data_IF_150844997177
#
_entry.id   IF_150844997177
#
_cell.length_a   1.000
_cell.length_b   1.000
_cell.length_c   1.000
_cell.angle_alpha   90.00
_cell.angle_beta   90.00
_cell.angle_gamma   90.00
#
_symmetry.space_group_name_H-M   'P 1'
#
loop_
_entity.id
_entity.type
_entity.pdbx_description
1 polymer ?
#
# COMPACT_ATOMS: atom_id res chain seq x y z
N UNK A 1 0.43 11.12 -9.65
CA UNK A 1 1.17 12.33 -10.02
C UNK A 1 1.81 11.84 -8.27
N UNK A 2 3.21 11.77 -8.73
CA UNK A 2 3.82 11.70 -7.47
C UNK A 2 4.55 12.98 -6.69
N UNK A 3 4.37 13.95 -7.47
CA UNK A 3 5.14 15.56 -6.77
C UNK A 3 3.15 15.75 -6.22
N UNK A 4 1.97 15.54 -5.98
CA UNK A 4 1.14 15.39 -5.45
C UNK A 4 0.95 15.44 -4.05
N UNK A 5 1.71 13.82 -4.02
CA UNK A 5 2.00 13.32 -2.56
C UNK A 5 2.65 14.12 -1.26
N UNK A 6 3.76 14.83 -2.28
CA UNK A 6 4.36 15.28 -1.19
C UNK A 6 3.96 17.00 -0.96
N UNK A 7 2.98 17.59 -1.94
CA UNK A 7 2.07 18.64 -1.87
C UNK A 7 0.90 18.10 -1.07
N UNK A 8 0.33 16.98 -0.69
CA UNK A 8 -0.49 17.11 0.83
C UNK A 8 0.13 16.73 1.80
N UNK A 9 0.85 16.10 1.63
CA UNK A 9 1.73 15.90 2.79
C UNK A 9 2.16 17.70 3.57
N UNK A 10 2.67 18.44 2.56
CA UNK A 10 2.84 19.83 2.85
C UNK A 10 1.62 20.46 3.43
N UNK A 11 0.23 20.69 3.01
CA UNK A 11 -1.02 20.86 3.22
C UNK A 11 -1.38 20.49 4.51
N UNK A 12 -0.76 18.93 4.75
CA UNK A 12 -1.46 18.09 6.66
C UNK A 12 -0.45 18.88 7.68
N UNK A 13 1.04 19.51 7.18
CA UNK A 13 1.62 19.78 8.14
C UNK A 13 1.61 21.60 8.09
N UNK A 14 0.29 22.16 7.51
CA UNK A 14 0.32 23.45 7.49
C UNK A 14 1.18 24.35 6.69
N UNK A 15 1.90 23.94 5.76
CA UNK A 15 2.87 24.09 5.12
C UNK A 15 4.50 24.49 5.95
N UNK A 16 4.62 23.40 6.77
CA UNK A 16 5.46 23.87 8.07
C UNK A 16 6.98 22.42 7.53
N UNK A 17 7.75 23.18 6.55
CA UNK A 17 8.50 21.64 5.91
C UNK A 17 9.42 20.98 6.74
N UNK A 18 10.37 21.06 8.00
CA UNK A 18 10.77 20.70 9.07
C UNK A 18 9.59 19.52 9.45
N UNK A 19 8.32 19.78 9.86
CA UNK A 19 7.50 18.96 10.20
C UNK A 19 7.00 18.19 9.11
N UNK A 20 7.19 18.31 7.57
CA UNK A 20 6.83 17.65 6.61
C UNK A 20 7.69 16.26 6.52
N UNK A 21 8.98 16.69 6.16
CA UNK A 21 10.22 16.55 6.47
C UNK A 21 10.52 15.00 7.39
N UNK A 22 9.53 15.12 8.54
CA UNK A 22 9.41 14.11 9.30
C UNK A 22 8.22 13.50 8.97
N UNK A 23 7.04 13.53 8.23
CA UNK A 23 5.64 12.81 8.09
C UNK A 23 5.97 11.13 7.71
N UNK A 24 4.86 11.29 7.79
CA UNK A 24 4.56 9.33 7.12
C UNK A 24 3.14 9.54 6.51
N UNK A 25 4.05 8.73 4.75
CA UNK A 25 3.04 8.82 4.00
C UNK A 25 2.78 7.26 3.71
N UNK A 26 1.49 6.62 3.68
CA UNK A 26 0.74 5.63 3.34
C UNK A 26 0.21 5.84 1.94
N UNK A 27 1.04 4.72 1.14
CA UNK A 27 0.71 4.35 0.09
C UNK A 27 -0.15 2.89 -0.43
N UNK A 28 -1.27 3.29 -0.66
CA UNK A 28 -2.14 1.95 -0.98
C UNK A 28 -2.73 1.63 -2.45
N UNK A 29 -2.81 -0.01 -2.47
CA UNK A 29 -3.03 -0.08 -3.85
C UNK A 29 -1.54 -0.58 -4.50
N UNK A 30 -0.73 -0.61 -4.24
CA UNK A 30 0.66 -0.94 -4.49
C UNK A 30 1.45 -1.39 -5.59
N UNK A 31 0.16 -2.82 -5.39
CA UNK A 31 -0.23 -3.35 -6.49
C UNK A 31 -0.64 -3.61 -7.66
N UNK A 32 -1.62 -1.93 -7.49
CA UNK A 32 -2.14 -1.86 -9.16
C UNK A 32 -1.07 -1.47 -9.89
N UNK A 33 -0.13 -0.92 -9.75
CA UNK A 33 0.97 -0.53 -10.39
C UNK A 33 2.19 -1.25 -10.74
N UNK A 34 1.82 -2.59 -11.05
CA UNK A 34 3.18 -3.66 -10.90
C UNK A 34 2.66 -4.16 -12.15
N UNK A 35 3.46 -3.94 -13.30
CA UNK A 35 3.89 -4.82 -14.53
C UNK A 35 2.80 -6.03 -14.57
N UNK A 36 1.33 -5.65 -15.51
CA UNK A 36 0.90 -7.36 -15.86
C UNK A 36 1.17 -7.92 -16.70
N UNK A 37 2.04 -9.05 -16.03
CA UNK A 37 2.22 -10.14 -17.14
C UNK A 37 3.07 -10.37 -18.57
N UNK A 38 3.61 -11.20 -18.74
CA UNK A 38 4.32 -11.34 -20.21
C UNK A 38 3.95 -11.67 -21.30
N UNK A 39 2.34 -10.54 -21.50
CA UNK A 39 1.96 -10.70 -22.84
C UNK A 39 2.91 -10.06 -23.57
N UNK A 40 2.89 -10.68 -24.89
CA UNK A 40 3.96 -9.83 -25.77
C UNK A 40 3.41 -8.84 -26.51
N UNK A 41 2.58 -7.89 -25.61
CA UNK A 41 2.12 -7.22 -26.55
C UNK A 41 2.69 -5.98 -26.93
N UNK A 42 2.79 -5.62 -28.45
CA UNK A 42 3.50 -4.39 -28.98
C UNK A 42 3.78 -3.11 -28.21
N UNK A 43 2.09 -2.41 -27.44
CA UNK A 43 2.13 -1.57 -26.60
C UNK A 43 2.44 -1.80 -25.33
N UNK A 44 3.84 -1.82 -24.69
CA UNK A 44 4.90 -1.72 -23.39
C UNK A 44 3.78 -0.86 -22.40
N UNK A 45 3.36 -1.85 -21.84
CA UNK A 45 2.59 -1.06 -20.57
C UNK A 45 3.27 0.24 -19.74
N UNK A 46 3.94 1.06 -20.21
CA UNK A 46 4.39 2.58 -19.80
C UNK A 46 3.80 3.11 -18.72
N UNK A 47 2.69 2.56 -18.65
CA UNK A 47 2.16 3.46 -16.98
C UNK A 47 2.22 3.08 -15.59
N UNK A 48 2.23 1.77 -15.39
CA UNK A 48 2.52 1.00 -14.26
C UNK A 48 4.38 1.03 -14.14
N UNK A 49 5.26 1.31 -14.94
CA UNK A 49 6.47 1.03 -15.04
C UNK A 49 6.84 2.37 -14.52
N UNK A 50 6.12 3.17 -15.36
CA UNK A 50 6.62 5.46 -14.72
C UNK A 50 6.19 5.42 -13.84
N UNK A 51 4.84 5.51 -13.17
CA UNK A 51 4.76 5.38 -11.86
C UNK A 51 5.68 4.88 -10.70
N UNK A 52 5.90 3.48 -11.07
CA UNK A 52 6.94 2.96 -10.28
C UNK A 52 8.10 3.67 -10.27
N UNK A 53 9.08 4.48 -11.55
CA UNK A 53 9.89 4.79 -11.13
C UNK A 53 10.29 6.09 -10.95
N UNK A 54 8.80 7.10 -10.76
CA UNK A 54 8.22 8.16 -10.78
C UNK A 54 9.08 8.21 -8.94
N UNK A 55 8.12 6.72 -8.07
CA UNK A 55 8.09 6.52 -6.31
C UNK A 55 9.69 6.72 -6.12
N UNK A 56 10.53 5.62 -6.87
CA UNK A 56 11.56 6.00 -6.71
C UNK A 56 11.92 7.35 -6.35
N UNK A 57 11.92 8.19 -7.43
CA UNK A 57 12.63 9.21 -6.72
C UNK A 57 12.33 10.00 -5.10
N UNK A 58 11.18 9.89 -4.92
CA UNK A 58 11.17 10.25 -3.44
C UNK A 58 11.25 9.08 -2.34
N UNK A 59 11.40 7.96 -2.74
CA UNK A 59 11.67 6.90 -1.84
C UNK A 59 13.50 7.10 -1.80
N UNK A 60 13.94 6.83 -2.56
CA UNK A 60 15.33 7.66 -2.72
C UNK A 60 16.28 8.78 -1.68
N UNK A 61 15.18 9.57 -0.91
CA UNK A 61 16.15 10.61 -0.05
C UNK A 61 16.47 11.76 -0.48
N UNK A 62 15.48 12.41 -1.89
CA UNK A 62 16.22 13.56 -2.54
C UNK A 62 15.36 14.64 -1.73
N UNK A 63 16.00 16.30 -2.66
CA UNK A 63 15.53 17.28 -2.33
C UNK A 63 14.06 17.39 -3.26
N UNK A 64 13.07 17.22 -3.30
CA UNK A 64 11.98 17.80 -4.28
C UNK A 64 11.37 19.03 -4.07
N UNK A 65 11.42 19.26 -5.33
CA UNK A 65 10.47 21.14 -5.32
C UNK A 65 9.20 20.83 -5.55
N UNK A 66 8.76 20.98 -4.39
CA UNK A 66 6.71 20.78 -4.62
C UNK A 66 6.25 22.17 -4.31
N UNK A 67 4.93 22.54 -5.47
CA UNK A 67 4.24 23.74 -5.67
C UNK A 67 3.64 23.91 -4.08
N UNK A 68 3.73 24.93 -3.77
CA UNK A 68 3.03 25.01 -2.27
C UNK A 68 1.53 24.80 -2.27
N UNK A 69 0.69 24.89 -3.94
CA UNK A 69 -0.93 24.96 -3.72
C UNK A 69 -0.79 23.69 -4.98
N UNK A 70 -1.26 22.50 -4.66
CA UNK A 70 -1.77 21.77 -5.77
C UNK A 70 -2.50 22.16 -6.48
N UNK A 71 -1.59 23.03 -7.80
CA UNK A 71 -2.50 23.57 -8.90
C UNK A 71 -1.49 23.89 -9.99
N UNK A 72 -1.47 24.43 -10.59
CA UNK A 72 -0.78 25.03 -12.02
C UNK A 72 0.78 25.24 -11.68
N UNK A 73 1.97 25.06 -12.31
CA UNK A 73 2.83 25.65 -12.61
C UNK A 73 2.81 26.80 -13.07
N UNK A 74 2.51 27.54 -11.67
CA UNK A 74 2.91 29.05 -12.69
C UNK A 74 4.47 29.46 -12.40
N UNK A 75 4.75 30.38 -13.67
CA UNK A 75 6.62 30.36 -13.47
C UNK A 75 7.13 31.59 -12.75
N UNK A 76 6.07 31.91 -11.77
CA UNK A 76 6.45 32.88 -10.60
C UNK A 76 6.30 32.19 -9.34
N UNK A 77 5.91 30.66 -9.33
CA UNK A 77 5.91 30.32 -8.20
C UNK A 77 6.72 29.92 -7.12
N UNK A 78 6.87 30.31 -5.84
CA UNK A 78 7.59 29.92 -5.23
C UNK A 78 8.20 28.50 -4.98
N UNK A 79 8.64 27.14 -5.47
CA UNK A 79 8.55 25.66 -4.95
C UNK A 79 9.10 25.79 -3.75
N UNK A 80 8.60 25.08 -2.84
CA UNK A 80 8.59 24.83 -1.43
C UNK A 80 9.97 23.31 -1.69
N UNK A 81 11.37 22.89 -0.83
CA UNK A 81 11.84 22.16 -1.11
C UNK A 81 11.51 21.31 0.18
N UNK A 82 11.40 20.05 0.17
CA UNK A 82 11.21 19.19 0.84
C UNK A 82 12.34 18.06 0.62
N UNK A 83 13.12 17.72 1.56
CA UNK A 83 14.27 16.38 1.87
C UNK A 83 13.14 15.42 2.12
N UNK A 84 13.17 14.44 1.36
CA UNK A 84 12.57 13.08 1.52
C UNK A 84 13.42 12.04 2.58
N UNK A 85 14.59 12.33 2.85
CA UNK A 85 15.33 11.44 3.53
C UNK A 85 15.07 10.50 4.74
N UNK A 86 14.07 11.39 5.81
CA UNK A 86 13.32 11.50 6.92
C UNK A 86 11.79 11.01 6.48
N UNK A 87 11.40 11.16 5.78
CA UNK A 87 9.79 10.49 5.74
C UNK A 87 9.96 9.04 5.78
N UNK A 88 8.93 8.59 6.93
CA UNK A 88 8.57 7.28 6.54
C UNK A 88 7.48 7.08 5.20
N UNK A 89 7.77 5.82 4.47
CA UNK A 89 6.49 5.38 3.23
C UNK A 89 6.31 3.68 3.81
N UNK A 90 4.72 4.07 3.90
CA UNK A 90 4.48 2.68 4.47
C UNK A 90 3.72 2.56 3.03
N UNK A 91 3.73 1.05 2.25
CA UNK A 91 3.31 0.92 0.95
C UNK A 91 2.58 -0.32 1.19
N UNK A 92 1.22 -0.43 0.73
CA UNK A 92 -0.10 -1.43 0.92
C UNK A 92 -0.31 -2.05 -0.40
N UNK A 93 -0.90 -3.18 -0.09
CA UNK A 93 -1.70 -3.93 -1.24
C UNK A 93 -2.02 -5.10 -1.06
N UNK A 94 -3.18 -5.95 -1.96
CA UNK A 94 -4.08 -6.67 -1.66
C UNK A 94 -2.64 -7.78 -2.06
N UNK A 95 -2.46 -8.01 -3.73
CA UNK A 95 -1.31 -8.37 -4.31
C UNK A 95 -2.45 -9.79 -4.77
N UNK A 96 -3.53 -9.62 -4.89
CA UNK A 96 -4.03 -10.57 -5.57
C UNK A 96 -3.79 -11.99 -6.14
N UNK A 97 -3.28 -13.05 -6.03
CA UNK A 97 -2.95 -13.95 -6.67
C UNK A 97 -1.17 -14.29 -6.95
N UNK A 98 -0.50 -13.29 -5.96
CA UNK A 98 0.81 -13.57 -5.36
C UNK A 98 1.35 -14.92 -4.73
N UNK A 99 -0.01 -15.72 -4.11
CA UNK A 99 0.54 -16.78 -3.27
C UNK A 99 0.83 -18.32 -4.34
N UNK A 100 0.21 -17.78 -5.97
CA UNK A 100 0.68 -19.02 -6.67
C UNK A 100 2.22 -18.65 -6.80
N UNK A 101 2.69 -17.42 -7.04
CA UNK A 101 3.76 -16.87 -6.82
C UNK A 101 4.95 -17.72 -6.10
N UNK A 102 4.23 -17.33 -4.56
CA UNK A 102 5.07 -17.91 -3.68
C UNK A 102 5.20 -19.72 -3.44
N UNK A 103 3.73 -20.05 -4.17
CA UNK A 103 3.67 -21.61 -3.77
C UNK A 103 4.84 -22.32 -5.24
N UNK A 104 4.84 -21.58 -6.44
CA UNK A 104 5.90 -22.08 -7.50
C UNK A 104 7.37 -22.27 -7.19
N UNK A 105 7.60 -20.35 -6.01
CA UNK A 105 8.85 -21.11 -5.38
C UNK A 105 9.12 -21.94 -4.36
N UNK A 106 8.38 -21.86 -3.35
CA UNK A 106 8.24 -23.18 -2.35
C UNK A 106 8.14 -24.37 -3.38
N UNK A 107 7.46 -24.84 -4.21
CA UNK A 107 7.61 -25.95 -4.83
C UNK A 107 8.96 -26.22 -5.36
N UNK A 108 9.80 -25.07 -6.14
CA UNK A 108 10.65 -25.57 -6.75
C UNK A 108 11.79 -25.30 -6.51
N UNK A 109 11.86 -25.24 -4.64
CA UNK A 109 13.25 -25.31 -3.78
C UNK A 109 13.10 -26.93 -3.69
N UNK A 110 11.63 -27.33 -3.52
CA UNK A 110 11.83 -28.68 -2.72
C UNK A 110 12.53 -29.95 -4.21
N UNK A 111 12.92 -29.74 -4.81
CA UNK A 111 13.48 -30.44 -6.33
C UNK A 111 14.91 -30.65 -5.98
N UNK A 112 15.69 -29.93 -4.93
CA UNK A 112 17.22 -29.92 -4.81
C UNK A 112 17.79 -30.66 -4.45
N UNK A 113 17.03 -30.71 -2.76
CA UNK A 113 18.04 -31.75 -2.21
C UNK A 113 17.13 -32.19 -0.99
N UNK A 114 16.82 -33.99 -0.60
CA UNK A 114 16.33 -34.96 -0.34
C UNK A 114 15.40 -34.54 1.39
N UNK A 115 14.52 -35.40 1.11
CA UNK A 115 13.28 -35.66 2.17
C UNK A 115 13.46 -35.28 3.48
N UNK A 116 14.58 -34.15 3.81
CA UNK A 116 14.56 -34.21 5.09
C UNK A 116 13.88 -32.48 5.45
N UNK A 117 12.63 -32.90 5.92
CA UNK A 117 11.59 -31.80 6.40
C UNK A 117 10.99 -30.88 5.74
N UNK A 118 9.56 -31.54 5.03
CA UNK A 118 8.87 -31.02 4.60
C UNK A 118 8.06 -30.12 5.85
N UNK A 119 8.66 -29.10 6.04
CA UNK A 119 8.05 -28.03 6.80
C UNK A 119 6.33 -28.02 6.43
N UNK A 120 5.37 -28.58 7.17
CA UNK A 120 4.22 -28.84 6.63
C UNK A 120 3.76 -26.61 5.94
N UNK A 121 3.47 -26.60 4.91
CA UNK A 121 3.53 -25.69 4.14
C UNK A 121 2.02 -25.12 4.67
N UNK A 122 1.61 -24.16 5.85
CA UNK A 122 0.06 -23.83 6.12
C UNK A 122 -0.44 -23.35 4.54
N UNK A 123 -0.73 -23.66 3.70
CA UNK A 123 -1.97 -23.32 2.65
C UNK A 123 -2.82 -22.66 3.26
N UNK A 124 -3.40 -22.41 3.94
CA UNK A 124 -4.52 -21.00 4.58
C UNK A 124 -4.10 -19.76 5.21
N UNK A 125 -2.72 -19.82 5.03
CA UNK A 125 -1.99 -18.35 5.00
C UNK A 125 -0.96 -18.33 4.51
N UNK A 126 -0.83 -18.39 2.92
CA UNK A 126 0.38 -18.39 2.08
C UNK A 126 1.29 -17.24 2.35
N UNK A 127 0.57 -15.99 2.53
CA UNK A 127 1.40 -14.51 2.78
C UNK A 127 2.21 -14.60 3.42
N UNK A 128 2.64 -15.45 5.26
CA UNK A 128 3.42 -15.47 5.88
C UNK A 128 4.80 -16.15 5.30
N UNK A 129 4.93 -16.56 4.22
CA UNK A 129 5.98 -17.43 3.25
C UNK A 129 6.26 -15.87 2.38
N UNK A 130 5.81 -14.77 2.38
CA UNK A 130 6.39 -13.66 0.97
C UNK A 130 7.31 -13.46 1.63
N UNK A 131 8.38 -13.51 -0.03
CA UNK A 131 9.28 -12.50 -0.03
C UNK A 131 9.64 -11.57 -1.12
N UNK A 132 11.20 -10.99 -0.96
CA UNK A 132 11.02 -9.63 -2.08
C UNK A 132 11.20 -10.16 -3.53
N UNK A 133 11.22 -10.89 -3.88
CA UNK A 133 11.46 -12.14 -4.94
C UNK A 133 9.91 -12.10 -5.48
N UNK A 134 9.22 -12.84 -4.39
CA UNK A 134 7.78 -12.45 -5.08
C UNK A 134 7.15 -11.82 -5.69
N UNK A 135 7.67 -10.15 -4.65
CA UNK A 135 7.16 -9.23 -5.18
C UNK A 135 7.84 -8.87 -6.47
N UNK A 136 8.89 -8.87 -7.00
CA UNK A 136 9.65 -8.84 -8.09
C UNK A 136 8.66 -9.79 -9.58
N UNK A 137 8.19 -11.30 -8.41
CA UNK A 137 7.75 -11.87 -9.93
C UNK A 137 6.39 -11.32 -10.50
N UNK A 138 5.88 -10.43 -8.93
CA UNK A 138 4.26 -10.21 -9.16
C UNK A 138 4.55 -9.36 -10.33
N UNK A 139 5.04 -8.60 -10.36
CA UNK A 139 5.51 -7.20 -11.25
C UNK A 139 6.18 -5.85 -10.93
N UNK A 140 6.89 -5.26 -9.55
CA UNK A 140 7.24 -4.85 -9.03
C UNK A 140 8.67 -4.51 -9.32
N UNK A 141 8.97 -3.43 -9.75
CA UNK A 141 10.48 -3.19 -10.68
C UNK A 141 11.71 -3.54 -9.51
N UNK A 142 12.40 -4.50 -9.15
CA UNK A 142 13.77 -4.94 -8.10
C UNK A 142 14.02 -3.22 -7.73
N UNK A 143 13.95 -2.01 -7.83
CA UNK A 143 14.34 -1.00 -7.32
C UNK A 143 13.81 -0.32 -6.36
N UNK A 144 12.23 -0.67 -6.76
CA UNK A 144 11.16 -0.25 -6.17
C UNK A 144 10.88 -1.40 -4.75
N UNK A 145 11.15 -2.64 -5.15
CA UNK A 145 11.71 -3.46 -3.68
C UNK A 145 12.67 -3.11 -2.72
N UNK A 146 13.96 -2.88 -3.44
CA UNK A 146 14.58 -2.50 -2.96
C UNK A 146 14.76 -1.38 -2.11
N UNK A 147 14.05 -0.69 -2.09
CA UNK A 147 13.66 0.81 -1.44
C UNK A 147 12.89 0.31 -0.35
N UNK A 148 12.07 -1.06 -0.38
CA UNK A 148 11.22 -1.09 0.93
C UNK A 148 11.62 -2.61 1.40
N UNK A 149 12.68 -2.39 2.69
CA UNK A 149 13.57 -3.70 2.53
C UNK A 149 12.64 -4.28 4.05
N UNK A 150 11.21 -3.55 4.63
CA UNK A 150 10.90 -4.40 5.63
C UNK A 150 9.43 -4.72 4.83
N UNK A 151 9.56 -5.78 4.55
CA UNK A 151 7.93 -7.05 4.55
C UNK A 151 7.59 -7.19 5.35
N UNK A 152 6.51 -7.38 5.29
CA UNK A 152 5.09 -7.99 6.43
C UNK A 152 3.41 -8.22 5.68
N UNK A 153 3.40 -9.11 6.27
CA UNK A 153 1.58 -9.18 5.98
C UNK A 153 0.68 -9.04 7.05
N UNK A 154 -0.25 -9.26 6.49
CA UNK A 154 -1.46 -9.04 7.56
C UNK A 154 -2.35 -10.52 7.16
N UNK A 155 -2.77 -10.64 8.81
CA UNK A 155 -3.12 -12.17 8.53
C UNK A 155 -4.79 -11.71 8.06
N UNK A 156 -5.42 -13.04 7.83
CA UNK A 156 -6.64 -13.37 7.60
C UNK A 156 -7.73 -13.00 8.78
N UNK A 157 -8.73 -12.02 8.51
CA UNK A 157 -9.75 -11.35 9.15
C UNK A 157 -10.80 -12.68 9.56
N UNK A 158 -10.71 -12.56 11.21
CA UNK A 158 -11.28 -13.64 11.63
C UNK A 158 -12.73 -13.18 11.75
N UNK A 159 -13.88 -14.34 12.31
CA UNK A 159 -15.15 -13.67 12.86
C UNK A 159 -15.52 -12.20 13.63
N UNK A 160 -14.65 -12.14 15.17
CA UNK A 160 -14.70 -11.69 15.79
C UNK A 160 -13.80 -10.11 15.65
N UNK A 161 -12.93 -10.17 14.63
CA UNK A 161 -12.58 -8.79 13.83
C UNK A 161 -13.24 -8.55 13.02
N UNK A 162 -13.84 -9.05 12.08
CA UNK A 162 -14.73 -8.65 11.16
C UNK A 162 -16.50 -7.62 12.13
N UNK A 163 -16.69 -8.43 12.92
CA UNK A 163 -17.45 -7.89 14.14
C UNK A 163 -16.59 -6.29 15.05
N UNK A 164 -15.42 -6.13 15.22
CA UNK A 164 -14.96 -5.53 15.63
C UNK A 164 -14.82 -3.84 14.66
N UNK A 165 -14.11 -4.26 13.40
CA UNK A 165 -14.28 -3.41 12.14
C UNK A 165 -15.55 -2.81 11.94
N UNK A 166 -17.17 -3.85 11.97
CA UNK A 166 -18.06 -2.85 12.01
C UNK A 166 -18.62 -1.43 13.36
N UNK A 167 -17.98 -1.96 14.87
CA UNK A 167 -18.02 -1.57 16.07
C UNK A 167 -17.37 -0.58 16.30
N UNK A 168 -15.72 -0.90 16.54
CA UNK A 168 -15.02 -0.51 17.65
C UNK A 168 -14.48 1.00 16.57
N UNK A 169 -13.98 0.97 15.69
CA UNK A 169 -13.36 1.89 14.45
C UNK A 169 -14.03 4.11 15.03
N UNK A 170 -13.53 4.65 14.97
CA UNK A 170 -14.30 6.26 15.03
C UNK A 170 -15.00 6.36 14.09
N UNK A 171 -15.11 5.78 12.91
CA UNK A 171 -16.18 6.21 11.95
C UNK A 171 -16.51 4.52 11.20
N UNK A 172 -16.71 3.51 12.63
CA UNK A 172 -17.44 2.64 12.45
C UNK A 172 -18.77 2.77 11.32
N UNK A 173 -19.08 1.74 10.17
CA UNK A 173 -20.50 1.53 9.26
C UNK A 173 -21.50 1.79 10.24
N UNK A 174 -22.08 1.05 11.35
CA UNK A 174 -22.57 0.74 12.39
C UNK A 174 -23.11 2.36 12.85
N UNK A 175 -21.81 2.90 12.96
CA UNK A 175 -21.52 4.38 13.59
C UNK A 175 -22.58 5.50 12.97
N UNK A 176 -22.03 4.77 11.45
CA UNK A 176 -22.37 6.25 10.39
C UNK A 176 -24.06 5.93 10.33
N UNK A 177 -24.35 5.08 10.39
CA UNK A 177 -25.88 4.59 9.57
C UNK A 177 -26.47 5.10 11.10
N UNK A 178 -25.90 5.00 12.42
CA UNK A 178 -27.37 5.48 13.48
C UNK A 178 -26.86 6.81 13.45
N UNK A 179 -25.57 8.07 13.05
CA UNK A 179 -25.87 9.24 13.03
C UNK A 179 -26.56 9.69 11.73
N UNK A 180 -26.85 8.82 10.82
CA UNK A 180 -27.38 9.43 9.46
C UNK A 180 -29.22 9.19 9.52
N UNK A 181 -29.84 8.14 10.48
CA UNK A 181 -30.93 8.42 10.52
C UNK A 181 -31.19 8.64 12.00
N UNK A 182 -30.45 8.95 12.61
CA UNK A 182 -30.69 10.07 13.60
C UNK A 182 -30.90 11.45 13.18
N UNK A 183 -30.74 11.97 11.82
CA UNK A 183 -30.66 13.31 11.29
C UNK A 183 -32.34 13.45 10.89
N UNK A 184 -32.95 12.28 10.60
CA UNK A 184 -33.98 12.24 10.58
C UNK A 184 -34.96 11.78 11.44
N UNK A 185 -34.91 11.74 12.67
CA UNK A 185 -34.95 11.39 14.14
C UNK A 185 -35.64 10.04 13.97
N UNK A 186 -34.85 9.31 13.54
CA UNK A 186 -34.86 7.76 13.75
C UNK A 186 -33.93 7.01 14.14
N UNK A 187 -34.30 6.57 15.59
CA UNK A 187 -33.30 5.59 16.28
C UNK A 187 -32.76 4.39 15.66
N UNK A 188 -31.48 4.14 15.17
CA UNK A 188 -31.13 3.09 14.84
C UNK A 188 -30.52 2.09 15.26
N UNK A 189 -31.16 0.49 15.61
CA UNK A 189 -30.31 0.02 16.79
C UNK A 189 -30.14 -1.68 15.95
N UNK A 190 -29.19 -2.23 16.15
CA UNK A 190 -28.16 -3.35 15.45
C UNK A 190 -28.48 -4.38 16.77
N UNK A 191 -29.55 -5.55 16.58
CA UNK A 191 -29.10 -6.68 17.19
C UNK A 191 -28.29 -7.52 17.31
N UNK A 192 -27.25 -7.99 18.64
CA UNK A 192 -26.30 -8.69 18.41
C UNK A 192 -26.24 -9.53 17.34
N UNK A 193 -26.99 -10.58 16.83
CA UNK A 193 -27.24 -11.63 16.22
C UNK A 193 -27.06 -11.34 14.74
N UNK A 194 -27.16 -9.93 14.72
CA UNK A 194 -27.32 -9.38 12.78
C UNK A 194 -25.83 -8.74 12.79
N UNK A 195 -24.80 -8.72 13.55
CA UNK A 195 -23.85 -8.42 13.42
C UNK A 195 -22.87 -9.89 13.20
N UNK A 196 -23.04 -10.78 13.83
CA UNK A 196 -22.64 -11.86 13.41
C UNK A 196 -23.09 -12.92 11.95
#
# INVERSE_FOLDING_TARGET
>A
DVEGILSRLLQVADYNIPLAERGIIFIDEIDKIARKGDTPSITRDVSGEGVQQALLKILEGTIVNVPPEGGRKHPYQKFAKVDTSNILFICGGAFDGIEKKISQRLNTTAVGYGQLAKKKIDRGNMMQYVMPQDLKSFGLIPELVGRLPVLTYLEPLNRDALRSILTEPKNAIIKQYKALFAIDGVELTFDDEVLD
#
